data_IF_976611959586
#
_entry.id   IF_976611959586
#
_cell.length_a   1.000
_cell.length_b   1.000
_cell.length_c   1.000
_cell.angle_alpha   90.00
_cell.angle_beta   90.00
_cell.angle_gamma   90.00
#
_symmetry.space_group_name_H-M   'P 1'
#
loop_
_entity.id
_entity.type
_entity.pdbx_description
1 polymer ?
#
# COMPACT_ATOMS: atom_id res chain seq x y z
N UNK A 1 -2.87 -9.30 -1.29
CA UNK A 1 -4.04 -10.04 -0.88
C UNK A 1 -4.35 -8.40 -0.26
N UNK A 2 -5.74 -7.56 -0.68
CA UNK A 2 -6.62 -6.70 0.13
C UNK A 2 -6.46 -6.21 1.42
N UNK A 3 -6.20 -4.91 2.07
CA UNK A 3 -6.29 -5.03 3.24
C UNK A 3 -7.59 -5.63 4.23
N UNK A 4 -8.60 -5.39 3.64
CA UNK A 4 -9.76 -5.41 4.25
C UNK A 4 -9.94 -7.24 4.36
N UNK A 5 -9.57 -7.99 3.25
CA UNK A 5 -9.61 -9.13 3.60
C UNK A 5 -8.31 -10.03 4.74
N UNK A 6 -7.27 -9.19 4.77
CA UNK A 6 -5.95 -9.34 5.47
C UNK A 6 -6.79 -8.87 7.20
N UNK A 7 -7.33 -8.21 7.19
CA UNK A 7 -8.09 -7.32 8.50
C UNK A 7 -9.22 -8.71 9.07
N UNK A 8 -10.06 -9.19 8.19
CA UNK A 8 -11.20 -10.10 8.23
C UNK A 8 -10.46 -11.50 8.82
N UNK A 9 -9.45 -12.32 8.54
CA UNK A 9 -9.17 -13.26 8.42
C UNK A 9 -7.91 -13.10 9.87
N UNK A 10 -7.37 -12.14 10.37
CA UNK A 10 -6.74 -11.67 11.38
C UNK A 10 -7.81 -11.89 12.54
N UNK A 11 -8.99 -10.85 12.15
CA UNK A 11 -9.71 -11.43 13.60
C UNK A 11 -10.43 -12.41 13.74
N UNK A 12 -10.98 -13.19 12.59
CA UNK A 12 -11.71 -14.23 12.48
C UNK A 12 -10.95 -15.11 13.19
N UNK A 13 -9.78 -15.46 12.83
CA UNK A 13 -8.46 -16.42 13.47
C UNK A 13 -8.74 -16.02 14.84
N UNK A 14 -8.47 -14.74 15.28
CA UNK A 14 -8.10 -15.12 16.80
C UNK A 14 -9.62 -15.02 17.71
N UNK A 15 -10.58 -14.63 16.77
CA UNK A 15 -12.50 -15.59 17.62
C UNK A 15 -12.20 -16.89 17.58
N UNK A 16 -11.68 -17.43 16.62
CA UNK A 16 -11.64 -18.94 16.76
C UNK A 16 -10.63 -19.81 17.52
N UNK A 17 -9.50 -19.45 17.81
CA UNK A 17 -8.97 -19.33 18.73
C UNK A 17 -9.33 -19.35 20.09
N UNK A 18 -9.44 -18.07 20.49
CA UNK A 18 -10.36 -17.71 21.93
C UNK A 18 -11.93 -18.31 22.30
N UNK A 19 -12.09 -18.95 21.44
CA UNK A 19 -13.90 -20.10 21.02
C UNK A 19 -13.19 -21.14 21.59
N UNK A 20 -12.34 -21.90 20.43
CA UNK A 20 -11.93 -23.10 20.84
C UNK A 20 -11.25 -23.11 22.36
N UNK A 21 -10.30 -22.57 22.19
CA UNK A 21 -9.25 -22.81 23.75
C UNK A 21 -10.72 -22.76 24.89
N UNK A 22 -11.68 -21.51 25.24
CA UNK A 22 -12.38 -21.60 25.90
C UNK A 22 -13.43 -22.06 26.13
N UNK A 23 -14.01 -23.15 25.09
CA UNK A 23 -14.61 -24.27 24.39
C UNK A 23 -13.75 -25.74 25.70
N UNK A 24 -12.18 -25.62 24.86
CA UNK A 24 -11.83 -26.77 25.45
C UNK A 24 -11.38 -26.76 27.07
N UNK A 25 -11.19 -25.33 28.20
CA UNK A 25 -11.23 -25.32 29.14
C UNK A 25 -12.26 -25.72 29.36
N UNK A 26 -13.55 -25.24 29.66
CA UNK A 26 -14.90 -25.56 29.84
C UNK A 26 -14.79 -27.03 30.11
N UNK A 27 -14.63 -27.69 29.15
CA UNK A 27 -14.86 -29.18 28.76
C UNK A 27 -14.22 -29.87 30.06
N UNK A 28 -12.74 -29.72 29.77
CA UNK A 28 -11.44 -29.79 30.81
C UNK A 28 -12.13 -29.67 32.47
N UNK A 29 -12.36 -28.64 32.26
CA UNK A 29 -12.81 -27.90 33.94
C UNK A 29 -14.12 -29.18 34.76
N UNK A 30 -14.82 -29.19 33.78
CA UNK A 30 -16.17 -29.62 33.99
C UNK A 30 -16.33 -32.14 34.30
N UNK A 31 -15.30 -31.81 33.42
CA UNK A 31 -14.89 -32.87 33.18
C UNK A 31 -14.10 -33.73 34.73
N UNK A 32 -13.50 -32.71 35.17
CA UNK A 32 -12.81 -32.76 36.39
C UNK A 32 -13.56 -32.62 37.40
N UNK A 33 -14.61 -31.49 37.24
CA UNK A 33 -15.91 -31.56 38.36
C UNK A 33 -16.50 -32.99 38.61
N UNK A 34 -16.52 -33.35 37.59
CA UNK A 34 -17.79 -34.55 37.77
C UNK A 34 -17.24 -35.50 38.31
N UNK A 35 -15.71 -35.93 37.78
CA UNK A 35 -15.02 -36.99 38.35
C UNK A 35 -15.10 -36.60 39.82
N UNK A 36 -14.20 -35.77 40.20
CA UNK A 36 -14.53 -35.65 41.81
C UNK A 36 -15.24 -35.68 42.62
N UNK A 37 -16.44 -35.15 41.86
CA UNK A 37 -18.39 -34.97 42.80
C UNK A 37 -18.37 -36.62 42.48
N UNK A 38 -18.13 -37.36 41.59
CA UNK A 38 -18.12 -39.07 41.55
C UNK A 38 -17.54 -39.74 42.98
N UNK A 39 -16.39 -39.09 43.25
CA UNK A 39 -15.53 -39.55 44.09
C UNK A 39 -16.15 -39.11 45.24
N UNK A 40 -16.46 -38.52 45.62
CA UNK A 40 -17.10 -37.70 47.14
C UNK A 40 -18.57 -38.56 47.17
N UNK A 41 -19.44 -38.86 46.33
CA UNK A 41 -20.50 -39.18 46.28
C UNK A 41 -20.51 -40.94 46.77
N UNK A 42 -19.27 -41.43 45.97
CA UNK A 42 -19.04 -42.98 46.24
C UNK A 42 -18.54 -42.84 47.62
N UNK A 43 -18.14 -41.85 48.28
CA UNK A 43 -17.41 -41.66 49.40
C UNK A 43 -18.53 -41.57 50.74
N UNK A 44 -19.22 -40.53 49.96
CA UNK A 44 -20.51 -40.15 50.78
C UNK A 44 -21.74 -42.02 51.06
N UNK A 45 -21.05 -42.70 50.02
CA UNK A 45 -22.17 -43.58 50.37
C UNK A 45 -21.38 -44.82 51.13
N UNK A 46 -20.26 -44.89 51.41
CA UNK A 46 -19.76 -45.92 51.95
C UNK A 46 -19.74 -45.16 53.26
N UNK A 47 -19.20 -43.98 53.67
CA UNK A 47 -19.91 -43.68 55.47
C UNK A 47 -21.38 -43.75 55.27
N UNK A 48 -22.14 -43.58 54.93
CA UNK A 48 -23.50 -43.64 54.80
C UNK A 48 -23.48 -45.24 55.45
N UNK A 49 -22.86 -46.17 54.50
CA UNK A 49 -23.11 -47.61 54.99
C UNK A 49 -22.51 -48.37 56.46
N UNK A 50 -21.27 -47.52 56.41
CA UNK A 50 -20.58 -47.49 57.61
C UNK A 50 -21.49 -46.74 58.98
N UNK A 51 -22.55 -45.52 58.69
CA UNK A 51 -23.06 -45.29 59.80
C UNK A 51 -24.10 -46.25 60.07
N UNK A 52 -24.49 -46.84 59.16
CA UNK A 52 -25.98 -47.66 59.16
C UNK A 52 -25.41 -48.97 60.10
N UNK A 53 -24.34 -49.59 59.72
CA UNK A 53 -24.06 -50.47 60.43
C UNK A 53 -23.59 -50.44 61.84
N UNK A 54 -23.04 -49.10 62.03
CA UNK A 54 -22.96 -49.08 63.89
C UNK A 54 -24.29 -48.63 64.17
N UNK A 55 -25.38 -48.39 63.93
CA UNK A 55 -26.55 -48.19 63.98
C UNK A 55 -27.35 -49.29 64.45
N UNK A 56 -27.01 -50.04 63.14
CA UNK A 56 -28.01 -51.60 63.31
C UNK A 56 -27.12 -52.64 64.83
N UNK A 57 -25.90 -52.46 64.70
CA UNK A 57 -25.34 -52.82 66.13
C UNK A 57 -25.71 -52.72 67.31
N UNK A 58 -25.77 -51.14 67.31
CA UNK A 58 -26.48 -50.36 68.88
C UNK A 58 -27.54 -50.87 69.06
N UNK A 59 -28.83 -51.03 68.26
CA UNK A 59 -30.04 -50.61 68.27
C UNK A 59 -30.52 -52.81 67.89
N UNK A 60 -29.47 -53.11 67.92
CA UNK A 60 -29.63 -55.03 67.97
C UNK A 60 -30.34 -55.64 67.11
N UNK A 61 -30.76 -54.79 65.73
CA UNK A 61 -31.58 -55.38 65.02
C UNK A 61 -30.61 -55.43 64.04
N UNK A 62 -30.62 -57.31 63.30
CA UNK A 62 -29.97 -57.53 62.16
C UNK A 62 -31.07 -57.46 60.68
N UNK A 63 -32.15 -57.27 60.67
CA UNK A 63 -33.29 -57.16 60.15
C UNK A 63 -32.87 -55.39 59.39
N UNK A 64 -32.64 -54.84 60.08
CA UNK A 64 -31.94 -53.19 59.85
C UNK A 64 -30.90 -52.98 58.88
N UNK A 65 -30.10 -53.66 59.53
CA UNK A 65 -28.99 -53.92 58.14
C UNK A 65 -29.11 -54.35 56.64
N UNK A 66 -29.69 -55.73 56.48
CA UNK A 66 -30.46 -56.03 55.34
C UNK A 66 -31.23 -54.99 54.82
N UNK A 67 -32.22 -54.39 55.45
CA UNK A 67 -33.19 -53.42 54.37
C UNK A 67 -32.57 -52.71 54.14
N UNK A 68 -31.81 -51.37 55.02
CA UNK A 68 -31.25 -50.71 54.96
C UNK A 68 -29.91 -50.53 53.33
N UNK A 69 -29.55 -51.80 53.36
CA UNK A 69 -27.99 -51.88 52.42
C UNK A 69 -28.88 -51.90 51.00
N UNK A 70 -30.06 -52.43 50.98
CA UNK A 70 -30.75 -52.79 49.65
C UNK A 70 -31.44 -51.13 49.02
N UNK A 71 -31.54 -50.34 50.49
CA UNK A 71 -31.69 -48.69 50.04
C UNK A 71 -30.72 -48.07 49.66
N UNK A 72 -29.90 -48.28 50.27
CA UNK A 72 -28.35 -48.02 50.03
C UNK A 72 -28.04 -48.09 48.23
N UNK A 73 -27.92 -49.61 48.03
CA UNK A 73 -28.05 -49.77 46.38
C UNK A 73 -28.84 -49.08 45.54
N UNK A 74 -29.96 -48.99 46.03
CA UNK A 74 -31.16 -48.86 45.04
C UNK A 74 -30.59 -47.03 44.80
N UNK A 75 -30.07 -46.25 45.58
CA UNK A 75 -30.38 -44.41 46.11
C UNK A 75 -28.81 -44.63 45.00
N UNK A 76 -28.00 -45.89 44.65
CA UNK A 76 -26.67 -45.82 44.06
C UNK A 76 -26.57 -46.71 42.98
N UNK A 77 -27.14 -46.97 41.89
CA UNK A 77 -27.03 -48.18 41.03
C UNK A 77 -25.72 -48.19 40.34
N UNK A 78 -24.75 -47.65 40.60
CA UNK A 78 -23.20 -47.90 40.38
C UNK A 78 -22.75 -48.81 41.37
N UNK A 79 -23.53 -49.21 42.47
CA UNK A 79 -23.12 -50.11 43.55
C UNK A 79 -23.37 -51.47 42.97
N UNK A 80 -22.30 -52.15 42.66
CA UNK A 80 -22.06 -53.38 42.09
C UNK A 80 -21.73 -54.94 43.05
N UNK A 81 -21.28 -54.25 44.21
CA UNK A 81 -20.41 -54.72 45.49
C UNK A 81 -20.94 -54.20 46.68
N UNK A 82 -21.29 -54.64 47.95
CA UNK A 82 -21.37 -54.91 48.68
C UNK A 82 -21.70 -55.75 49.80
N UNK A 83 -20.47 -55.28 50.97
CA UNK A 83 -20.52 -56.45 51.88
C UNK A 83 -20.50 -56.19 53.29
N UNK A 84 -20.97 -56.53 54.53
CA UNK A 84 -20.13 -56.00 55.63
C UNK A 84 -19.79 -57.31 56.26
N UNK A 85 -18.51 -57.30 56.38
CA UNK A 85 -17.85 -58.58 56.98
C UNK A 85 -17.45 -58.02 58.56
N UNK A 86 -17.46 -58.80 59.20
CA UNK A 86 -17.35 -59.49 60.82
C UNK A 86 -16.21 -59.43 61.52
N UNK A 87 -15.71 -59.19 62.57
CA UNK A 87 -14.20 -58.93 63.55
C UNK A 87 -13.32 -60.34 63.19
N UNK A 88 -14.41 -61.45 62.83
CA UNK A 88 -13.78 -62.76 62.44
C UNK A 88 -13.26 -62.72 61.21
N UNK A 89 -13.92 -62.09 60.56
CA UNK A 89 -13.32 -62.20 58.78
C UNK A 89 -14.33 -62.73 58.01
N UNK A 90 -16.02 -63.25 58.37
CA UNK A 90 -16.98 -63.47 58.24
C UNK A 90 -17.94 -62.69 57.56
N UNK A 91 -18.46 -62.64 56.30
CA UNK A 91 -19.98 -61.76 55.66
C UNK A 91 -20.73 -61.71 56.72
N UNK A 92 -21.39 -60.83 56.86
CA UNK A 92 -22.62 -60.87 58.14
C UNK A 92 -24.10 -60.07 57.27
N UNK A 93 -23.27 -59.21 56.02
CA UNK A 93 -24.36 -58.75 55.06
C UNK A 93 -24.28 -58.74 53.95
N UNK A 94 -24.85 -58.29 52.80
CA UNK A 94 -24.50 -57.98 51.43
C UNK A 94 -25.39 -57.87 50.48
N UNK A 95 -25.21 -57.36 49.18
CA UNK A 95 -26.44 -57.48 48.60
C UNK A 95 -26.54 -58.63 47.99
N UNK A 96 -25.49 -60.37 47.40
CA UNK A 96 -25.75 -61.34 47.29
C UNK A 96 -26.15 -61.76 48.62
N UNK A 97 -27.09 -62.30 49.16
CA UNK A 97 -27.90 -63.18 50.60
C UNK A 97 -26.80 -64.90 50.21
N UNK A 98 -26.45 -65.19 49.00
CA UNK A 98 -25.59 -66.37 49.32
C UNK A 98 -24.30 -66.44 49.59
N UNK A 99 -24.04 -65.23 49.88
CA UNK A 99 -22.67 -65.19 49.97
C UNK A 99 -22.44 -65.14 52.14
N UNK A 100 -23.86 -64.99 52.99
CA UNK A 100 -23.81 -65.22 54.50
C UNK A 100 -22.68 -66.18 54.63
N UNK A 101 -22.57 -66.11 55.96
CA UNK A 101 -21.49 -66.68 56.75
C UNK A 101 -19.44 -67.09 55.87
N UNK A 102 -19.71 -66.93 54.74
CA UNK A 102 -18.82 -67.52 54.00
C UNK A 102 -17.22 -66.70 54.57
N UNK A 103 -15.78 -67.03 54.79
CA UNK A 103 -15.14 -66.32 55.21
C UNK A 103 -14.64 -65.20 53.93
N UNK A 104 -14.67 -63.85 54.26
CA UNK A 104 -14.17 -62.78 53.07
C UNK A 104 -12.73 -62.85 52.23
N UNK A 105 -12.27 -63.81 52.56
CA UNK A 105 -10.83 -64.14 51.97
C UNK A 105 -11.04 -65.30 50.71
N UNK A 106 -12.23 -65.88 51.05
CA UNK A 106 -12.12 -66.51 50.05
C UNK A 106 -13.15 -66.02 48.54
N UNK A 107 -13.72 -64.86 48.82
CA UNK A 107 -14.33 -64.52 47.58
C UNK A 107 -13.86 -63.02 46.94
N UNK A 108 -13.37 -63.14 45.23
CA UNK A 108 -12.71 -62.21 45.37
C UNK A 108 -14.00 -61.36 44.46
N UNK A 109 -13.90 -59.92 45.33
CA UNK A 109 -15.21 -59.02 44.16
C UNK A 109 -15.02 -58.97 42.29
N UNK A 110 -16.15 -58.80 41.74
CA UNK A 110 -16.44 -59.09 40.06
C UNK A 110 -15.49 -58.18 39.67
N UNK A 111 -14.81 -58.10 38.75
CA UNK A 111 -13.85 -57.69 37.68
C UNK A 111 -14.66 -56.76 37.48
N UNK A 112 -13.50 -55.22 37.10
CA UNK A 112 -14.35 -53.91 36.92
C UNK A 112 -15.00 -53.22 37.74
N UNK A 113 -14.61 -53.70 39.19
CA UNK A 113 -15.49 -53.24 40.52
C UNK A 113 -14.28 -52.63 41.26
N UNK A 114 -14.69 -51.08 41.50
CA UNK A 114 -13.74 -50.27 42.08
C UNK A 114 -14.31 -50.35 44.07
N UNK A 115 -13.12 -51.52 44.68
CA UNK A 115 -13.50 -51.09 46.01
C UNK A 115 -13.09 -50.07 46.83
N UNK A 116 -14.00 -49.45 47.80
CA UNK A 116 -13.74 -48.82 48.91
C UNK A 116 -13.99 -49.69 50.27
N UNK A 117 -13.19 -49.56 50.83
CA UNK A 117 -13.29 -50.36 52.73
C UNK A 117 -13.26 -49.15 53.91
N UNK A 118 -13.65 -49.47 54.67
CA UNK A 118 -13.68 -48.68 55.96
C UNK A 118 -14.03 -49.91 57.15
N UNK A 119 -12.99 -49.68 58.20
CA UNK A 119 -13.43 -50.74 59.29
C UNK A 119 -14.00 -49.39 60.22
N UNK A 120 -15.09 -50.53 60.99
CA UNK A 120 -16.40 -49.87 61.70
C UNK A 120 -16.03 -50.24 62.91
N UNK A 121 -15.78 -49.40 64.03
CA UNK A 121 -15.58 -49.33 65.35
C UNK A 121 -16.41 -48.66 66.18
N UNK A 122 -16.92 -49.31 67.70
CA UNK A 122 -17.71 -49.08 68.10
C UNK A 122 -17.70 -49.37 69.50
N UNK A 123 -17.33 -48.54 71.20
CA UNK A 123 -16.98 -48.47 72.16
C UNK A 123 -15.20 -49.22 72.26
N UNK A 124 -14.60 -49.01 71.77
CA UNK A 124 -13.07 -49.07 71.87
C UNK A 124 -12.74 -50.64 71.36
N UNK A 125 -14.04 -51.73 70.70
CA UNK A 125 -14.06 -53.00 69.88
C UNK A 125 -13.72 -52.31 68.39
N UNK A 126 -13.43 -53.12 67.63
CA UNK A 126 -13.82 -53.26 66.18
C UNK A 126 -15.01 -53.92 65.68
N UNK A 127 -15.86 -53.80 65.17
CA UNK A 127 -17.31 -54.40 65.03
C UNK A 127 -16.88 -55.39 63.77
N UNK A 128 -16.00 -54.53 62.54
CA UNK A 128 -15.99 -55.42 61.20
C UNK A 128 -15.70 -54.31 60.89
N UNK A 129 -15.47 -54.43 58.96
CA UNK A 129 -15.15 -53.69 58.05
C UNK A 129 -16.85 -53.69 57.25
N UNK A 130 -16.76 -52.62 56.50
CA UNK A 130 -17.68 -52.36 55.18
C UNK A 130 -16.56 -52.10 53.92
N UNK A 131 -17.49 -52.90 52.93
CA UNK A 131 -17.04 -52.93 51.78
C UNK A 131 -17.91 -52.63 50.45
N UNK A 132 -17.48 -51.60 49.96
CA UNK A 132 -18.59 -50.63 48.92
C UNK A 132 -17.99 -50.93 47.93
N UNK A 133 -18.13 -52.13 46.88
CA UNK A 133 -17.87 -51.87 45.23
C UNK A 133 -18.44 -50.91 43.84
N UNK A 134 -17.89 -50.27 43.41
CA UNK A 134 -18.42 -49.66 42.59
C UNK A 134 -18.03 -49.85 41.15
N UNK A 135 -19.15 -50.30 39.88
CA UNK A 135 -19.32 -50.51 38.85
C UNK A 135 -18.68 -49.46 38.14
N UNK A 136 -17.36 -49.93 37.69
CA UNK A 136 -16.71 -48.82 36.68
C UNK A 136 -17.01 -48.02 35.42
N UNK A 137 -18.09 -49.83 34.69
CA UNK A 137 -18.28 -49.33 33.71
C UNK A 137 -19.83 -48.43 33.74
N UNK A 138 -20.28 -48.98 34.94
CA UNK A 138 -21.72 -47.69 35.56
C UNK A 138 -21.23 -46.62 35.78
N UNK A 139 -20.39 -46.33 36.47
CA UNK A 139 -20.13 -44.97 36.91
C UNK A 139 -19.63 -44.48 35.49
N UNK A 140 -18.69 -44.41 34.70
CA UNK A 140 -17.79 -43.95 33.86
C UNK A 140 -19.13 -43.72 32.79
N UNK A 141 -20.27 -44.90 32.35
CA UNK A 141 -21.83 -44.56 31.63
C UNK A 141 -22.27 -43.25 31.98
N UNK A 142 -22.52 -43.26 33.19
CA UNK A 142 -22.84 -42.23 34.11
C UNK A 142 -22.10 -40.55 33.80
N UNK A 143 -20.77 -40.60 33.58
CA UNK A 143 -19.90 -39.49 33.76
C UNK A 143 -19.94 -39.18 32.26
N UNK A 144 -19.77 -39.70 31.44
CA UNK A 144 -20.12 -40.12 29.83
C UNK A 144 -21.82 -39.19 29.57
N UNK A 145 -22.56 -40.30 30.13
CA UNK A 145 -23.90 -39.48 29.62
C UNK A 145 -23.90 -37.72 29.94
N UNK A 146 -23.42 -37.68 31.57
CA UNK A 146 -23.92 -36.59 31.85
C UNK A 146 -22.76 -35.48 31.33
N UNK A 147 -21.82 -35.69 30.74
CA UNK A 147 -20.58 -35.13 29.69
C UNK A 147 -21.01 -34.97 28.10
N UNK A 148 -22.10 -35.80 27.96
CA UNK A 148 -22.58 -35.12 26.38
C UNK A 148 -23.93 -34.34 26.65
N UNK A 149 -24.67 -33.82 27.31
CA UNK A 149 -25.52 -33.08 27.67
C UNK A 149 -24.26 -31.82 27.77
N UNK A 150 -23.60 -31.80 28.76
CA UNK A 150 -22.53 -30.79 28.65
C UNK A 150 -22.08 -30.22 26.85
N UNK A 151 -21.43 -31.42 26.29
CA UNK A 151 -20.98 -31.39 25.54
C UNK A 151 -21.51 -30.12 24.48
N UNK A 152 -22.93 -31.04 24.58
CA UNK A 152 -23.85 -30.82 23.17
C UNK A 152 -24.36 -28.84 23.71
N UNK A 153 -23.97 -28.66 24.80
CA UNK A 153 -24.68 -27.19 25.49
C UNK A 153 -23.79 -26.00 25.16
N UNK A 154 -21.82 -27.08 25.25
CA UNK A 154 -21.29 -25.89 25.24
C UNK A 154 -20.29 -25.83 23.68
N UNK A 155 -21.09 -26.70 22.50
CA UNK A 155 -20.60 -26.85 21.24
C UNK A 155 -21.95 -25.99 20.65
N UNK A 156 -22.96 -25.61 20.93
CA UNK A 156 -23.78 -24.60 20.48
C UNK A 156 -23.48 -23.46 20.86
N UNK A 157 -23.11 -23.35 22.06
CA UNK A 157 -22.81 -21.84 22.48
C UNK A 157 -21.83 -21.55 21.62
N UNK A 158 -20.81 -22.44 21.45
CA UNK A 158 -18.89 -21.98 21.10
C UNK A 158 -19.74 -21.97 19.18
N UNK A 159 -21.10 -22.63 18.44
CA UNK A 159 -20.53 -22.05 17.29
C UNK A 159 -21.76 -20.28 16.75
N UNK A 160 -22.40 -20.50 18.31
CA UNK A 160 -23.19 -19.25 17.80
C UNK A 160 -22.24 -18.22 17.91
N UNK A 161 -21.38 -18.20 18.68
CA UNK A 161 -20.12 -17.55 19.77
C UNK A 161 -19.06 -16.99 18.31
N UNK A 162 -19.02 -18.41 17.41
CA UNK A 162 -18.33 -18.49 16.40
C UNK A 162 -18.87 -17.54 15.10
N UNK A 163 -19.95 -17.98 14.92
CA UNK A 163 -21.09 -17.01 13.81
C UNK A 163 -21.24 -15.30 14.18
N UNK A 164 -21.21 -15.21 15.47
CA UNK A 164 -21.36 -13.76 16.12
C UNK A 164 -20.38 -13.17 15.55
N UNK A 165 -18.92 -13.79 16.04
CA UNK A 165 -17.66 -13.04 15.90
C UNK A 165 -17.09 -12.87 14.74
N UNK A 166 -17.75 -14.16 13.66
CA UNK A 166 -17.34 -13.62 12.33
C UNK A 166 -18.40 -12.58 11.59
N UNK A 167 -19.43 -12.49 12.15
CA UNK A 167 -20.40 -11.45 11.57
C UNK A 167 -19.43 -9.75 12.11
N UNK A 168 -19.28 -9.92 13.18
CA UNK A 168 -18.66 -8.78 13.72
C UNK A 168 -17.49 -8.44 13.58
N UNK A 169 -16.39 -9.44 13.14
CA UNK A 169 -15.14 -9.31 12.08
C UNK A 169 -15.20 -8.67 10.67
N UNK A 170 -16.26 -9.40 10.27
CA UNK A 170 -16.88 -8.56 9.09
C UNK A 170 -17.36 -7.05 8.85
N UNK A 171 -17.93 -7.05 9.68
CA UNK A 171 -19.01 -5.61 9.72
C UNK A 171 -17.73 -4.77 10.31
N UNK A 172 -16.80 -4.48 11.43
CA UNK A 172 -15.41 -3.96 11.51
C UNK A 172 -14.34 -3.95 10.50
N UNK A 173 -14.27 -5.15 9.88
CA UNK A 173 -13.84 -4.69 8.33
C UNK A 173 -13.86 -3.78 7.47
N UNK A 174 -15.22 -3.83 7.18
CA UNK A 174 -15.94 -2.89 6.43
C UNK A 174 -15.61 -1.45 6.82
N UNK A 175 -16.01 -1.22 7.98
CA UNK A 175 -15.74 -0.18 8.79
C UNK A 175 -14.58 0.87 8.70
N UNK A 176 -13.23 -0.02 8.91
CA UNK A 176 -12.25 0.70 8.94
C UNK A 176 -11.64 0.14 7.45
N UNK A 177 -11.78 -0.52 6.94
CA UNK A 177 -10.92 -0.50 5.29
C UNK A 177 -11.51 0.48 3.86
N UNK A 178 -12.84 1.02 4.16
CA UNK A 178 -13.27 1.62 3.47
C UNK A 178 -12.64 3.35 3.18
N UNK A 179 -12.46 3.90 4.29
CA UNK A 179 -12.21 4.99 4.76
C UNK A 179 -10.58 5.04 4.22
N UNK A 180 -9.54 4.15 4.86
CA UNK A 180 -8.19 3.99 4.52
C UNK A 180 -7.85 3.72 3.19
N UNK A 181 -8.77 2.83 2.36
CA UNK A 181 -8.20 2.44 1.21
C UNK A 181 -8.71 4.18 0.18
N UNK A 182 -9.94 4.77 0.78
CA UNK A 182 -9.63 6.01 0.08
C UNK A 182 -8.73 7.42 -0.04
N UNK A 183 -8.46 7.33 1.53
CA UNK A 183 -7.54 8.16 1.55
C UNK A 183 -6.33 7.98 1.37
N UNK A 184 -5.87 6.86 1.22
CA UNK A 184 -4.36 5.89 0.27
C UNK A 184 -4.64 6.24 -1.27
N UNK A 185 -6.00 6.16 -1.74
CA UNK A 185 -6.18 6.31 -2.74
C UNK A 185 -5.93 8.03 -3.39
N UNK A 186 -6.02 9.05 -2.56
CA UNK A 186 -6.39 10.38 -2.70
C UNK A 186 -4.64 10.45 -2.24
N UNK A 187 -4.03 10.14 -1.53
CA UNK A 187 -2.40 10.37 -0.98
C UNK A 187 -1.49 9.84 -2.33
N UNK A 188 -1.75 8.76 -3.04
CA UNK A 188 -1.41 8.44 -3.81
C UNK A 188 -1.83 9.02 -5.42
N UNK A 189 -2.70 10.17 -5.64
CA UNK A 189 -2.48 10.82 -6.93
C UNK A 189 -2.41 12.24 -5.98
N UNK A 190 -1.90 12.52 -4.66
CA UNK A 190 -1.46 13.88 -4.55
C UNK A 190 0.19 13.13 -4.62
N UNK A 191 0.87 12.51 -4.45
CA UNK A 191 1.99 11.75 -4.48
C UNK A 191 2.55 12.12 -5.95
N UNK A 192 1.73 12.16 -7.38
CA UNK A 192 1.89 11.96 -8.58
C UNK A 192 1.41 13.23 -8.68
N UNK A 193 1.67 14.79 -8.12
CA UNK A 193 1.50 15.93 -8.40
C UNK A 193 -0.19 16.53 -8.69
N UNK A 194 -1.04 15.87 -8.32
CA UNK A 194 -2.18 16.09 -8.15
C UNK A 194 -3.08 16.79 -7.43
N UNK A 195 -2.57 18.24 -6.80
CA UNK A 195 -2.84 18.58 -6.03
C UNK A 195 -4.75 19.14 -5.96
N UNK A 196 -5.19 19.04 -6.82
CA UNK A 196 -6.37 19.69 -7.43
C UNK A 196 -7.08 18.38 -6.76
N UNK A 197 -7.04 17.09 -6.34
CA UNK A 197 -7.77 15.82 -6.18
C UNK A 197 -8.77 16.34 -4.89
N UNK A 198 -9.76 15.91 -5.20
CA UNK A 198 -10.89 16.26 -4.11
C UNK A 198 -10.49 15.45 -3.03
N UNK A 199 -10.16 15.97 -1.73
CA UNK A 199 -10.23 15.11 -0.57
C UNK A 199 -11.35 14.75 0.59
N UNK A 200 -12.07 13.63 0.00
CA UNK A 200 -13.03 13.17 1.00
C UNK A 200 -13.03 13.80 2.55
N UNK A 201 -13.81 14.75 2.66
CA UNK A 201 -14.25 14.79 4.23
C UNK A 201 -14.73 13.54 4.99
N UNK A 202 -14.29 12.55 5.72
CA UNK A 202 -14.88 11.95 6.39
C UNK A 202 -14.98 12.08 7.51
N UNK A 203 -16.43 12.07 7.81
CA UNK A 203 -17.66 13.05 9.10
C UNK A 203 -17.80 11.97 10.04
N UNK A 204 -16.38 11.41 10.75
CA UNK A 204 -16.18 10.87 11.92
C UNK A 204 -15.99 11.50 13.07
N UNK A 205 -16.01 10.96 14.85
CA UNK A 205 -16.17 11.19 15.41
C UNK A 205 -15.03 10.32 16.03
N UNK A 206 -14.36 9.94 15.48
CA UNK A 206 -13.06 8.72 15.74
C UNK A 206 -11.42 9.12 15.83
N UNK A 207 -10.75 8.15 16.15
CA UNK A 207 -9.32 8.87 15.25
C UNK A 207 -8.67 8.70 13.79
N UNK A 208 -10.12 8.01 13.25
CA UNK A 208 -9.59 7.87 11.42
C UNK A 208 -10.79 9.19 11.45
N UNK A 209 -11.70 9.84 11.81
CA UNK A 209 -11.83 11.22 11.47
C UNK A 209 -10.86 12.43 11.49
N UNK A 210 -10.36 11.97 12.81
CA UNK A 210 -8.93 12.97 13.56
C UNK A 210 -8.23 12.71 11.98
N UNK A 211 -7.65 11.92 11.99
CA UNK A 211 -6.45 11.27 10.76
C UNK A 211 -7.57 12.22 9.18
N UNK A 212 -8.55 11.92 8.97
CA UNK A 212 -9.01 12.60 7.93
C UNK A 212 -9.01 14.03 8.06
N UNK A 213 -9.47 14.86 8.65
CA UNK A 213 -8.92 16.06 8.91
C UNK A 213 -7.78 16.86 8.94
N UNK A 214 -6.74 16.14 9.74
CA UNK A 214 -5.23 16.29 9.57
C UNK A 214 -4.79 16.08 7.72
N UNK A 215 -5.02 15.35 7.24
CA UNK A 215 -5.23 14.60 6.06
C UNK A 215 -5.38 15.69 4.91
N UNK A 216 -7.03 16.40 5.19
CA UNK A 216 -7.70 17.17 4.11
C UNK A 216 -6.40 18.78 4.53
N UNK A 217 -6.01 19.17 5.78
CA UNK A 217 -5.39 20.13 6.47
C UNK A 217 -3.90 20.22 5.48
N UNK A 218 -3.19 19.27 5.73
CA UNK A 218 -1.89 18.69 5.09
C UNK A 218 -1.72 18.96 3.38
N UNK A 219 -3.16 18.13 2.71
CA UNK A 219 -3.30 18.59 1.35
C UNK A 219 -3.68 19.77 0.91
N UNK A 220 -4.10 20.40 1.47
CA UNK A 220 -4.50 22.06 1.73
C UNK A 220 -3.32 22.92 1.70
N UNK A 221 -2.31 22.88 2.72
CA UNK A 221 -1.28 23.41 3.12
C UNK A 221 -0.27 23.53 1.54
N UNK A 222 -0.49 21.90 1.61
CA UNK A 222 0.63 21.22 0.28
C UNK A 222 0.29 22.08 -1.33
N UNK A 223 -1.16 22.27 -1.14
CA UNK A 223 -1.60 23.01 -2.04
C UNK A 223 -1.69 24.83 -2.38
N UNK A 224 -1.10 25.40 -0.99
CA UNK A 224 -0.93 26.50 -1.55
C UNK A 224 0.49 26.64 -1.36
N UNK A 225 1.13 26.04 -0.80
CA UNK A 225 2.71 25.99 -0.65
C UNK A 225 3.04 26.00 -2.36
N UNK A 226 2.18 25.00 -3.21
CA UNK A 226 2.27 25.26 -5.06
C UNK A 226 2.02 26.46 -5.58
N UNK A 227 0.65 26.62 -5.08
CA UNK A 227 0.17 27.99 -5.12
C UNK A 227 1.52 29.23 -5.18
N UNK A 228 1.94 29.74 -3.90
CA UNK A 228 2.95 30.54 -3.48
C UNK A 228 4.26 30.26 -4.62
N UNK A 229 4.80 29.06 -4.50
CA UNK A 229 5.74 28.91 -5.66
C UNK A 229 5.66 29.23 -7.07
N UNK A 230 4.22 29.07 -7.95
CA UNK A 230 3.74 29.87 -8.75
C UNK A 230 3.55 30.97 -9.10
N UNK A 231 2.88 32.02 -7.75
CA UNK A 231 3.16 32.97 -8.07
C UNK A 231 4.53 34.21 -7.47
N UNK A 232 5.64 33.22 -7.07
CA UNK A 232 6.96 33.73 -6.59
C UNK A 232 7.16 33.67 -8.57
N UNK A 233 7.42 32.59 -8.81
CA UNK A 233 8.06 32.33 -10.14
C UNK A 233 7.32 33.55 -11.13
N UNK A 234 6.40 33.68 -11.06
CA UNK A 234 5.55 34.91 -12.66
C UNK A 234 5.98 35.63 -11.98
N UNK A 235 5.35 36.05 -10.54
CA UNK A 235 6.00 37.61 -10.06
C UNK A 235 7.17 38.22 -10.58
N UNK A 236 8.41 37.31 -9.96
CA UNK A 236 9.38 37.58 -9.81
C UNK A 236 9.92 37.33 -11.56
N UNK A 237 9.97 36.70 -12.43
CA UNK A 237 10.06 36.60 -13.82
C UNK A 237 9.59 38.14 -15.17
N UNK A 238 8.39 38.40 -14.10
CA UNK A 238 7.44 39.57 -14.99
C UNK A 238 8.68 41.14 -14.58
N UNK A 239 9.19 41.24 -13.13
CA UNK A 239 10.14 42.15 -12.26
C UNK A 239 11.63 42.23 -12.80
N UNK A 240 11.75 41.10 -13.04
CA UNK A 240 13.14 41.16 -14.00
C UNK A 240 13.19 41.58 -15.46
N UNK A 241 12.32 41.36 -16.60
CA UNK A 241 12.09 41.49 -17.57
C UNK A 241 12.40 42.88 -17.79
N UNK A 242 11.61 43.38 -16.86
CA UNK A 242 11.34 45.13 -17.20
C UNK A 242 12.74 45.63 -16.69
N UNK A 243 13.75 45.48 -15.92
CA UNK A 243 14.78 46.19 -16.22
C UNK A 243 15.87 45.67 -17.00
N UNK A 244 16.15 44.35 -17.40
CA UNK A 244 16.17 43.45 -18.35
C UNK A 244 16.02 44.28 -20.06
N UNK A 245 14.55 44.82 -20.23
CA UNK A 245 14.12 45.73 -21.28
C UNK A 245 14.95 47.07 -20.85
N UNK A 246 14.99 47.46 -20.34
CA UNK A 246 15.45 49.00 -19.90
C UNK A 246 17.55 48.80 -20.43
N UNK A 247 18.48 47.81 -19.89
CA UNK A 247 19.32 47.91 -20.13
C UNK A 247 19.51 47.57 -21.41
N UNK A 248 18.57 46.86 -22.44
CA UNK A 248 18.67 46.34 -23.75
C UNK A 248 18.66 47.73 -24.49
N UNK A 249 17.31 48.60 -24.22
CA UNK A 249 17.00 50.03 -24.66
C UNK A 249 18.34 50.96 -24.64
N UNK A 250 19.01 51.35 -23.44
CA UNK A 250 20.21 52.09 -23.63
C UNK A 250 21.01 51.41 -24.35
N UNK A 251 21.69 50.07 -24.35
CA UNK A 251 22.31 49.83 -24.67
C UNK A 251 22.67 49.66 -26.28
N UNK A 252 21.36 49.81 -26.74
CA UNK A 252 20.77 49.83 -28.21
C UNK A 252 21.11 51.24 -28.46
N UNK A 253 20.56 52.70 -27.48
CA UNK A 253 20.22 53.83 -27.99
C UNK A 253 21.69 53.83 -28.08
N UNK A 254 22.72 53.59 -27.21
CA UNK A 254 24.36 54.19 -26.70
C UNK A 254 25.08 53.58 -28.24
N UNK A 255 24.67 52.60 -29.15
CA UNK A 255 25.60 51.94 -29.95
C UNK A 255 24.84 52.83 -31.06
N UNK A 256 23.74 53.05 -31.48
CA UNK A 256 23.12 53.91 -32.07
C UNK A 256 23.54 55.47 -32.14
N UNK A 257 23.88 56.16 -31.09
CA UNK A 257 24.49 57.43 -30.78
C UNK A 257 25.90 57.02 -31.26
N UNK A 258 26.75 56.22 -30.99
CA UNK A 258 28.50 55.98 -31.52
C UNK A 258 28.65 55.85 -32.99
N UNK A 259 27.45 55.44 -33.61
CA UNK A 259 27.44 55.32 -35.04
C UNK A 259 27.29 56.86 -35.84
N UNK A 260 27.01 57.82 -34.78
CA UNK A 260 26.93 58.98 -35.64
C UNK A 260 28.35 60.24 -35.00
N UNK A 261 28.87 59.82 -33.62
CA UNK A 261 29.70 60.83 -33.01
C UNK A 261 30.58 60.88 -33.81
N UNK A 262 31.44 61.96 -34.79
CA UNK A 262 33.05 61.90 -35.20
C UNK A 262 33.52 62.35 -34.29
N UNK A 263 35.14 62.16 -34.47
CA UNK A 263 36.16 62.45 -33.71
C UNK A 263 36.83 61.67 -32.67
N UNK A 264 36.09 60.60 -32.45
CA UNK A 264 36.20 59.41 -31.47
C UNK A 264 37.71 58.48 -31.93
N UNK A 265 38.63 58.17 -31.89
CA UNK A 265 40.03 57.35 -32.26
C UNK A 265 39.14 56.00 -32.67
N UNK A 266 39.44 55.47 -33.68
CA UNK A 266 38.44 54.03 -34.44
C UNK A 266 38.90 53.05 -33.48
N UNK A 267 40.03 52.93 -32.35
CA UNK A 267 40.21 51.92 -31.21
C UNK A 267 39.30 52.07 -30.33
N UNK A 268 39.09 53.23 -29.50
CA UNK A 268 38.00 53.71 -28.52
C UNK A 268 36.65 53.19 -28.92
N UNK A 269 36.25 53.46 -30.47
CA UNK A 269 34.75 53.33 -30.91
C UNK A 269 34.70 51.85 -30.75
N UNK A 270 35.16 51.59 -31.20
CA UNK A 270 35.28 49.59 -31.75
C UNK A 270 35.49 48.71 -30.02
N UNK A 271 35.89 49.73 -29.75
CA UNK A 271 35.87 48.81 -28.11
C UNK A 271 34.95 49.31 -27.16
N UNK A 272 34.06 50.32 -27.62
CA UNK A 272 32.99 50.72 -26.66
C UNK A 272 31.69 49.82 -27.48
N UNK A 273 32.08 49.65 -29.26
CA UNK A 273 30.65 49.38 -29.55
C UNK A 273 30.48 47.53 -29.28
N UNK A 274 31.95 47.08 -28.79
CA UNK A 274 31.72 45.78 -28.45
C UNK A 274 31.55 45.59 -26.70
N UNK A 275 31.94 46.35 -25.99
CA UNK A 275 31.17 46.57 -24.71
C UNK A 275 29.51 46.84 -24.86
N UNK A 276 29.49 47.45 -25.81
CA UNK A 276 27.69 47.56 -25.62
C UNK A 276 27.20 46.52 -26.10
N UNK A 277 27.37 45.84 -27.23
CA UNK A 277 27.15 44.28 -28.25
C UNK A 277 27.28 43.53 -26.78
N UNK A 278 28.50 43.56 -25.98
CA UNK A 278 28.31 42.29 -24.71
C UNK A 278 27.13 42.47 -23.78
N UNK A 279 27.12 43.98 -23.32
CA UNK A 279 26.30 43.95 -22.49
C UNK A 279 23.87 43.66 -23.21
N UNK A 280 24.10 44.11 -24.22
CA UNK A 280 22.86 43.60 -24.92
C UNK A 280 23.04 42.35 -25.09
N UNK A 281 23.84 41.73 -25.94
CA UNK A 281 23.94 40.16 -25.63
C UNK A 281 23.62 39.21 -24.48
N UNK A 282 23.89 39.73 -23.12
CA UNK A 282 24.19 39.62 -21.90
C UNK A 282 22.64 39.44 -21.68
N UNK A 283 21.91 41.02 -21.80
CA UNK A 283 20.60 41.10 -21.26
C UNK A 283 19.45 40.52 -22.42
N UNK A 284 19.42 40.13 -23.59
CA UNK A 284 19.21 39.20 -24.31
C UNK A 284 19.22 37.51 -23.74
N UNK A 285 19.90 37.51 -23.33
CA UNK A 285 20.09 36.16 -22.69
C UNK A 285 19.65 35.53 -21.60
N UNK A 286 19.53 36.62 -20.60
CA UNK A 286 18.93 36.77 -19.27
C UNK A 286 17.51 36.71 -19.60
N UNK A 287 16.98 37.43 -20.34
CA UNK A 287 15.35 37.45 -20.70
C UNK A 287 14.99 36.13 -21.15
N UNK A 288 15.67 35.36 -22.65
CA UNK A 288 15.94 34.66 -22.66
C UNK A 288 15.79 33.45 -21.83
N UNK A 289 16.43 33.37 -20.60
CA UNK A 289 16.69 32.44 -19.24
C UNK A 289 15.41 32.46 -18.73
N UNK A 290 14.87 33.62 -18.21
CA UNK A 290 13.77 34.04 -17.30
C UNK A 290 12.61 33.26 -18.28
N UNK A 291 12.66 33.45 -19.53
CA UNK A 291 11.21 32.82 -20.36
C UNK A 291 11.30 31.50 -20.21
N UNK A 292 12.52 30.98 -20.32
CA UNK A 292 12.70 29.41 -20.28
C UNK A 292 12.20 28.95 -18.96
N UNK A 293 12.70 29.43 -17.76
CA UNK A 293 12.50 29.14 -16.23
C UNK A 293 10.97 29.25 -15.89
N UNK A 294 10.19 30.62 -16.35
CA UNK A 294 8.58 30.76 -16.70
C UNK A 294 8.04 29.36 -17.70
N UNK A 295 8.62 28.89 -18.67
CA UNK A 295 7.35 28.20 -19.54
C UNK A 295 8.45 26.73 -18.78
N UNK A 296 9.31 26.10 -18.32
CA UNK A 296 9.02 25.08 -17.45
C UNK A 296 8.39 24.94 -16.60
N UNK A 297 8.34 26.08 -15.00
CA UNK A 297 7.38 25.88 -14.78
C UNK A 297 5.57 25.94 -14.99
N UNK A 298 5.05 26.11 -15.59
CA UNK A 298 4.48 26.17 -16.34
C UNK A 298 3.75 24.73 -17.23
N UNK A 299 5.14 23.82 -17.61
CA UNK A 299 4.86 22.81 -17.60
C UNK A 299 4.90 21.69 -16.78
N UNK A 300 5.50 22.15 -15.92
CA UNK A 300 5.52 21.12 -14.87
C UNK A 300 4.68 20.35 -14.38
N UNK A 301 2.89 21.39 -14.21
CA UNK A 301 1.61 21.42 -13.37
C UNK A 301 1.14 20.09 -14.40
N UNK A 302 1.37 20.04 -16.14
CA UNK A 302 0.83 19.13 -16.75
C UNK A 302 -0.33 20.06 -17.09
N UNK A 303 -0.61 21.06 -17.13
CA UNK A 303 -1.81 21.68 -17.53
C UNK A 303 -0.65 22.98 -18.44
N UNK A 304 -0.07 23.12 -19.13
CA UNK A 304 0.01 23.94 -20.52
C UNK A 304 -1.36 24.45 -20.85
N UNK A 305 -2.36 25.58 -20.87
CA UNK A 305 -3.16 26.05 -21.92
C UNK A 305 -3.00 25.83 -23.27
N UNK A 306 -3.56 24.37 -23.40
CA UNK A 306 -2.54 24.03 -25.27
C UNK A 306 -4.14 24.32 -25.80
N UNK A 307 -3.72 25.38 -26.84
CA UNK A 307 -4.98 25.55 -27.82
C UNK A 307 -4.79 24.85 -28.68
N UNK A 308 -5.62 23.41 -28.75
CA UNK A 308 -5.31 22.65 -29.64
C UNK A 308 -6.27 22.92 -30.67
N UNK A 309 -5.41 22.82 -32.22
CA UNK A 309 -6.33 22.97 -33.66
C UNK A 309 -5.66 21.83 -34.38
N UNK A 310 -6.08 22.19 -35.62
CA UNK A 310 -5.78 21.41 -36.93
C UNK A 310 -4.40 22.10 -37.47
N UNK A 311 -2.95 20.95 -37.28
CA UNK A 311 -1.98 21.97 -37.51
C UNK A 311 -1.19 21.01 -38.80
N UNK A 312 -0.89 21.53 -39.82
CA UNK A 312 0.26 21.24 -41.20
C UNK A 312 1.50 21.50 -40.16
N UNK A 313 2.14 20.32 -40.23
CA UNK A 313 3.28 19.86 -40.12
C UNK A 313 4.33 20.08 -41.20
N UNK A 314 3.71 20.33 -42.76
CA UNK A 314 4.60 20.85 -43.68
C UNK A 314 4.65 22.88 -43.38
N UNK A 315 3.64 23.37 -43.10
CA UNK A 315 3.96 24.43 -42.65
C UNK A 315 4.49 25.20 -41.93
N UNK A 316 4.45 24.38 -40.84
CA UNK A 316 5.18 25.23 -39.77
C UNK A 316 7.40 24.45 -39.94
N UNK A 317 7.26 23.49 -40.34
CA UNK A 317 8.66 23.11 -41.28
C UNK A 317 9.33 23.95 -41.74
N UNK A 318 8.07 24.45 -42.77
CA UNK A 318 8.66 25.11 -44.12
C UNK A 318 8.88 26.54 -43.32
N UNK A 319 8.02 27.00 -42.68
CA UNK A 319 8.25 28.57 -41.97
C UNK A 319 9.17 28.81 -41.18
N UNK A 320 9.89 27.31 -40.11
CA UNK A 320 10.93 27.81 -38.95
C UNK A 320 11.81 27.89 -40.24
N UNK A 321 12.16 26.75 -41.09
CA UNK A 321 13.61 26.53 -42.29
C UNK A 321 13.51 27.73 -42.40
N UNK A 322 12.53 28.61 -43.23
CA UNK A 322 13.05 29.83 -43.66
C UNK A 322 13.22 31.00 -42.40
N UNK A 323 12.93 31.10 -41.10
CA UNK A 323 13.53 31.57 -40.28
C UNK A 323 14.97 31.30 -40.24
N UNK A 324 15.40 30.15 -40.43
CA UNK A 324 16.59 29.96 -39.90
C UNK A 324 17.25 30.07 -41.02
N UNK A 325 16.77 30.02 -42.66
CA UNK A 325 17.83 30.47 -43.94
C UNK A 325 18.65 31.46 -43.52
N UNK A 326 18.92 32.62 -43.48
CA UNK A 326 19.91 33.80 -43.37
C UNK A 326 21.00 32.87 -42.53
N UNK A 327 20.84 32.77 -41.26
CA UNK A 327 21.29 32.42 -40.45
C UNK A 327 22.45 31.26 -40.80
N UNK A 328 21.66 30.38 -41.32
CA UNK A 328 22.19 28.76 -41.87
C UNK A 328 23.39 29.51 -42.98
N UNK A 329 23.07 30.80 -43.83
CA UNK A 329 23.76 31.21 -44.98
C UNK A 329 24.68 31.46 -44.81
N UNK A 330 24.90 32.51 -43.37
CA UNK A 330 25.93 33.10 -42.62
C UNK A 330 27.09 31.76 -42.27
N UNK A 331 26.73 30.83 -42.14
CA UNK A 331 27.72 29.89 -41.27
C UNK A 331 27.53 28.48 -42.64
N UNK A 332 27.08 28.94 -43.83
CA UNK A 332 27.64 28.05 -45.20
C UNK A 332 27.01 26.40 -44.52
N UNK A 333 26.09 26.30 -43.64
CA UNK A 333 24.98 25.13 -43.44
C UNK A 333 23.83 24.83 -44.63
N UNK A 334 24.00 23.71 -44.80
CA UNK A 334 22.57 23.47 -45.62
C UNK A 334 21.69 22.87 -44.57
N UNK A 335 20.22 23.36 -45.57
CA UNK A 335 18.94 22.94 -44.75
C UNK A 335 18.59 22.28 -45.67
N UNK A 336 17.29 21.13 -45.48
CA UNK A 336 17.07 20.47 -46.28
C UNK A 336 15.74 19.43 -45.48
N UNK A 337 14.71 19.62 -46.28
CA UNK A 337 13.87 18.68 -45.86
C UNK A 337 12.77 17.39 -46.44
N UNK A 338 12.66 16.47 -45.83
CA UNK A 338 12.83 15.00 -46.45
C UNK A 338 10.81 15.10 -46.11
N UNK A 339 10.03 15.37 -46.50
CA UNK A 339 8.74 15.13 -46.27
C UNK A 339 7.93 14.63 -47.53
N UNK A 340 7.23 13.23 -47.05
CA UNK A 340 6.19 12.72 -48.05
C UNK A 340 5.00 14.27 -48.92
N UNK A 341 4.72 13.70 -50.44
CA UNK A 341 4.31 14.10 -51.06
C UNK A 341 2.68 15.29 -50.01
N UNK A 342 2.04 14.73 -49.35
CA UNK A 342 1.24 14.81 -48.75
C UNK A 342 1.15 14.57 -47.03
N UNK A 343 0.85 15.15 -45.93
CA UNK A 343 1.22 15.16 -44.11
C UNK A 343 -0.65 15.42 -44.23
N UNK A 344 -1.02 14.57 -43.33
CA UNK A 344 -2.16 14.78 -42.69
C UNK A 344 -1.87 15.80 -41.18
N UNK A 345 -2.92 16.43 -40.90
CA UNK A 345 -3.53 17.58 -40.41
C UNK A 345 -3.35 16.23 -38.59
N UNK A 346 -2.70 17.61 -38.22
CA UNK A 346 -2.38 16.30 -36.50
C UNK A 346 -2.90 17.78 -35.08
N UNK A 347 -4.09 17.30 -34.86
CA UNK A 347 -4.46 18.00 -33.87
C UNK A 347 -3.19 18.56 -32.18
N UNK A 348 -3.15 19.65 -32.66
CA UNK A 348 -1.88 20.44 -31.26
C UNK A 348 -1.54 22.03 -31.41
N UNK A 349 -1.05 22.03 -30.23
CA UNK A 349 -0.93 23.98 -30.08
C UNK A 349 0.01 23.91 -31.33
N UNK A 350 -0.32 24.89 -31.78
CA UNK A 350 0.57 25.46 -33.15
C UNK A 350 1.86 26.21 -32.64
N UNK A 351 1.35 27.26 -31.86
CA UNK A 351 2.72 27.34 -31.11
C UNK A 351 3.49 27.03 -30.11
N UNK A 352 3.02 25.78 -29.43
CA UNK A 352 4.44 25.14 -28.70
C UNK A 352 4.79 24.45 -29.85
N UNK A 353 4.10 23.67 -30.67
CA UNK A 353 4.87 23.09 -31.56
C UNK A 353 5.84 23.44 -32.39
N UNK A 354 5.89 24.89 -32.56
CA UNK A 354 6.75 25.96 -33.44
C UNK A 354 7.55 25.98 -32.53
N UNK A 355 7.57 26.35 -31.23
CA UNK A 355 8.41 26.46 -30.40
C UNK A 355 9.52 25.30 -29.68
N UNK A 356 8.62 24.10 -30.78
CA UNK A 356 10.01 22.57 -30.63
C UNK A 356 10.73 22.46 -31.55
N UNK A 357 9.95 22.73 -33.06
CA UNK A 357 11.23 22.83 -34.00
C UNK A 357 11.80 24.15 -34.09
N UNK A 358 11.54 25.39 -33.50
CA UNK A 358 12.84 26.54 -33.52
C UNK A 358 14.17 26.08 -32.57
N UNK A 359 13.50 25.32 -31.41
CA UNK A 359 14.42 24.90 -30.33
C UNK A 359 15.12 23.82 -30.64
N UNK A 360 14.80 22.66 -31.68
CA UNK A 360 15.62 21.52 -32.12
C UNK A 360 16.61 22.02 -33.37
N UNK A 361 15.79 23.15 -34.13
CA UNK A 361 16.64 23.24 -35.63
C UNK A 361 17.82 24.47 -35.04
N UNK A 362 17.64 25.50 -34.17
CA UNK A 362 17.88 26.35 -33.25
C UNK A 362 19.72 25.35 -32.76
N UNK A 363 18.89 24.12 -31.77
CA UNK A 363 20.34 23.73 -31.48
C UNK A 363 21.12 22.99 -32.69
N UNK A 364 20.67 22.17 -33.42
CA UNK A 364 21.13 22.10 -34.86
C UNK A 364 22.45 22.92 -35.10
N UNK A 365 21.29 24.45 -35.75
CA UNK A 365 22.72 25.33 -36.17
C UNK A 365 23.58 25.60 -35.63
N UNK A 366 23.60 25.37 -34.27
CA UNK A 366 24.26 25.78 -33.00
C UNK A 366 25.86 24.93 -32.77
N UNK A 367 25.56 23.57 -33.21
CA UNK A 367 26.35 22.72 -32.94
C UNK A 367 27.41 21.60 -34.44
N UNK A 368 26.20 22.29 -35.55
CA UNK A 368 26.64 21.90 -36.66
C UNK A 368 28.03 23.49 -37.05
N UNK A 369 29.69 22.64 -37.29
CA UNK A 369 30.00 23.50 -37.84
C UNK A 369 29.82 23.75 -39.28
N UNK A 370 30.83 24.66 -39.73
CA UNK A 370 30.83 25.06 -41.44
C UNK A 370 31.11 24.23 -42.37
N UNK A 371 30.28 24.54 -43.52
CA UNK A 371 29.67 23.52 -44.71
C UNK A 371 29.17 22.21 -43.84
N UNK A 372 28.57 21.81 -42.79
CA UNK A 372 27.61 20.69 -42.21
C UNK A 372 26.28 20.98 -42.82
N UNK A 373 25.53 19.80 -42.88
CA UNK A 373 24.08 20.05 -43.46
C UNK A 373 23.20 19.83 -41.74
N UNK A 374 21.60 20.13 -41.98
CA UNK A 374 20.83 20.08 -41.37
C UNK A 374 19.10 19.33 -42.12
N UNK A 375 18.89 18.43 -41.99
CA UNK A 375 17.58 17.74 -42.44
C UNK A 375 16.62 17.54 -41.56
N UNK A 376 15.75 18.05 -42.07
CA UNK A 376 13.59 18.23 -41.45
C UNK A 376 13.18 17.26 -41.98
N UNK A 377 12.95 15.94 -41.22
CA UNK A 377 12.02 14.70 -41.82
C UNK A 377 10.50 14.70 -41.25
N UNK A 378 9.55 14.48 -41.92
CA UNK A 378 8.55 14.14 -41.34
C UNK A 378 7.51 13.13 -41.87
N UNK A 379 7.21 12.01 -41.28
CA UNK A 379 6.54 10.85 -41.61
C UNK A 379 5.45 10.30 -40.89
N UNK A 380 4.79 9.62 -41.00
CA UNK A 380 3.50 8.93 -40.59
C UNK A 380 3.69 7.41 -40.49
N UNK A 381 3.63 7.49 -39.13
CA UNK A 381 4.05 6.31 -38.36
C UNK A 381 2.91 4.71 -38.60
N UNK A 382 2.95 3.83 -39.04
CA UNK A 382 1.81 3.00 -39.14
C UNK A 382 0.66 2.56 -37.94
N UNK A 383 0.89 3.12 -36.63
CA UNK A 383 0.67 2.93 -35.26
C UNK A 383 -0.20 4.57 -35.19
N UNK A 384 -0.51 5.07 -36.37
CA UNK A 384 -1.44 6.66 -36.19
C UNK A 384 -0.73 7.75 -35.55
N UNK A 385 0.77 7.81 -35.85
CA UNK A 385 1.64 8.93 -35.25
C UNK A 385 2.41 9.53 -36.06
N UNK A 386 2.95 11.00 -36.03
CA UNK A 386 3.21 11.65 -36.58
C UNK A 386 4.22 12.26 -35.98
N UNK A 387 5.56 11.05 -37.11
CA UNK A 387 6.83 10.97 -36.49
C UNK A 387 8.37 12.04 -37.36
N UNK A 388 8.68 13.02 -36.02
CA UNK A 388 8.83 13.88 -36.81
C UNK A 388 10.98 13.78 -36.75
N UNK A 389 11.30 14.67 -37.28
CA UNK A 389 13.31 14.18 -37.38
C UNK A 389 13.98 15.31 -37.69
N UNK A 390 14.93 15.75 -37.01
CA UNK A 390 15.84 16.78 -36.92
C UNK A 390 17.32 16.40 -37.13
N UNK A 391 18.28 15.76 -38.19
CA UNK A 391 19.35 15.17 -38.65
C UNK A 391 20.22 16.32 -38.62
N UNK A 392 21.74 16.25 -37.55
CA UNK A 392 22.72 16.83 -38.03
C UNK A 392 23.60 16.65 -38.46
N UNK A 393 24.56 16.85 -38.77
CA UNK A 393 26.33 16.50 -39.20
C UNK A 393 27.43 17.24 -38.02
N UNK A 394 27.05 17.44 -36.84
CA UNK A 394 27.66 18.11 -35.67
C UNK A 394 28.55 17.06 -35.16
N UNK A 395 29.35 17.33 -34.06
CA UNK A 395 29.92 16.15 -33.25
C UNK A 395 29.30 15.34 -32.75
N UNK A 396 28.03 14.93 -32.51
CA UNK A 396 27.16 13.82 -32.09
C UNK A 396 27.61 14.24 -30.68
N UNK A 397 26.42 13.20 -30.08
CA UNK A 397 26.27 12.77 -28.58
C UNK A 397 26.65 11.45 -27.93
N UNK A 398 27.18 11.51 -26.92
CA UNK A 398 28.10 10.23 -26.26
C UNK A 398 27.04 9.72 -25.58
N UNK A 399 26.62 8.27 -25.83
CA UNK A 399 25.58 7.44 -25.00
C UNK A 399 25.38 8.10 -23.93
N UNK A 400 26.09 8.37 -22.60
CA UNK A 400 26.04 8.44 -21.24
C UNK A 400 24.85 9.75 -21.16
N UNK A 401 25.16 10.73 -22.33
CA UNK A 401 24.32 11.98 -22.19
C UNK A 401 23.15 12.00 -22.50
N UNK A 402 22.50 10.61 -23.86
CA UNK A 402 21.84 10.88 -24.40
C UNK A 402 20.03 11.23 -23.63
N UNK A 403 19.96 10.40 -22.69
CA UNK A 403 19.39 10.59 -21.39
C UNK A 403 19.14 11.68 -20.57
N UNK A 404 19.92 12.20 -20.60
CA UNK A 404 20.04 13.20 -19.66
C UNK A 404 20.11 14.38 -20.42
N UNK A 405 20.39 15.02 -21.82
CA UNK A 405 20.41 16.19 -22.47
C UNK A 405 18.70 16.59 -22.33
N UNK A 406 17.83 15.72 -22.15
CA UNK A 406 16.56 16.52 -21.52
C UNK A 406 16.01 16.69 -20.12
N UNK A 407 17.15 16.71 -19.53
CA UNK A 407 17.22 16.72 -17.78
C UNK A 407 17.46 18.53 -18.14
N UNK A 408 16.84 19.05 -16.92
CA UNK A 408 16.99 20.26 -16.63
C UNK A 408 18.65 20.99 -16.39
N UNK A 409 18.50 21.97 -16.67
CA UNK A 409 19.93 22.97 -17.22
C UNK A 409 21.37 21.95 -17.07
N UNK A 410 20.92 21.24 -17.77
CA UNK A 410 22.42 20.04 -18.45
C UNK A 410 22.55 20.82 -19.75
N UNK A 411 24.29 21.45 -19.67
CA UNK A 411 24.81 21.88 -20.20
C UNK A 411 25.79 21.06 -21.40
N UNK A 412 25.98 21.38 -22.47
CA UNK A 412 27.29 20.92 -23.44
C UNK A 412 28.15 20.79 -22.41
N UNK A 413 29.21 22.01 -21.75
CA UNK A 413 29.91 21.83 -21.28
C UNK A 413 30.69 20.66 -20.35
N UNK A 414 29.83 19.42 -19.76
CA UNK A 414 29.99 18.22 -19.62
C UNK A 414 30.37 17.46 -20.74
N UNK A 415 30.79 18.11 -22.24
CA UNK A 415 30.85 16.69 -23.08
C UNK A 415 31.91 17.49 -24.12
N UNK A 416 33.11 16.17 -24.11
CA UNK A 416 34.25 16.74 -25.00
C UNK A 416 33.46 17.40 -26.71
N UNK A 417 34.63 18.29 -27.15
CA UNK A 417 33.99 18.40 -28.29
C UNK A 417 32.88 19.56 -29.09
N UNK A 418 32.60 20.07 -28.25
CA UNK A 418 31.33 21.24 -27.89
C UNK A 418 32.00 22.50 -27.31
N UNK A 419 31.92 23.22 -28.33
CA UNK A 419 32.57 25.01 -27.68
C UNK A 419 32.14 25.67 -27.05
N UNK A 420 32.60 26.51 -26.51
CA UNK A 420 32.31 27.37 -25.40
C UNK A 420 30.57 28.06 -25.01
N UNK A 421 29.74 27.89 -26.41
CA UNK A 421 28.10 28.30 -26.18
C UNK A 421 27.95 28.47 -25.52
N UNK A 422 27.17 29.28 -24.19
CA UNK A 422 26.47 28.80 -23.89
C UNK A 422 25.00 28.79 -23.58
N UNK A 423 24.09 27.76 -23.72
CA UNK A 423 22.79 27.59 -23.67
C UNK A 423 22.15 27.57 -22.29
N UNK A 424 20.85 28.00 -21.99
CA UNK A 424 20.31 27.77 -20.90
C UNK A 424 19.89 26.93 -20.23
N UNK A 425 20.19 25.26 -20.84
CA UNK A 425 20.04 24.34 -20.34
C UNK A 425 18.69 23.78 -20.27
N UNK A 426 17.69 24.95 -20.81
CA UNK A 426 16.48 24.59 -20.64
C UNK A 426 15.28 24.40 -22.12
N UNK A 427 15.99 24.40 -23.11
CA UNK A 427 15.42 24.24 -24.48
C UNK A 427 14.87 22.60 -24.96
N UNK A 428 15.82 21.40 -24.60
CA UNK A 428 15.51 20.37 -24.85
C UNK A 428 14.73 19.65 -23.29
N UNK A 429 14.58 20.03 -22.37
CA UNK A 429 13.98 19.85 -21.88
C UNK A 429 12.61 20.73 -21.37
N UNK A 430 12.25 21.65 -22.36
CA UNK A 430 10.82 22.43 -22.36
C UNK A 430 10.46 21.58 -23.83
N UNK A 431 11.12 21.28 -24.95
CA UNK A 431 10.77 20.88 -26.29
C UNK A 431 10.06 19.13 -25.58
N UNK A 432 10.87 18.51 -24.39
CA UNK A 432 10.30 16.89 -23.78
C UNK A 432 8.80 17.75 -23.21
N UNK A 433 9.05 18.47 -22.42
CA UNK A 433 7.59 18.81 -22.00
C UNK A 433 5.73 19.09 -22.46
N UNK A 434 6.48 19.65 -23.75
CA UNK A 434 5.95 20.43 -24.57
C UNK A 434 5.47 18.90 -25.53
N UNK A 435 6.09 18.22 -25.76
CA UNK A 435 5.90 16.87 -26.66
C UNK A 435 5.09 15.67 -25.58
N UNK A 436 5.63 15.58 -24.53
CA UNK A 436 4.47 14.63 -23.51
C UNK A 436 3.48 15.03 -23.41
N UNK A 437 2.99 16.28 -23.07
CA UNK A 437 2.08 17.23 -22.91
C UNK A 437 1.06 17.25 -24.35
N UNK A 438 1.03 16.90 -25.36
CA UNK A 438 0.53 16.59 -26.52
C UNK A 438 0.51 14.80 -26.99
N UNK A 439 0.70 14.13 -25.26
CA UNK A 439 0.70 12.63 -25.37
C UNK A 439 1.96 11.80 -26.51
N UNK A 440 2.93 12.71 -26.42
CA UNK A 440 4.05 12.37 -27.69
C UNK A 440 5.25 11.73 -26.99
N UNK A 441 6.29 11.56 -27.73
CA UNK A 441 7.47 10.89 -26.76
C UNK A 441 8.89 11.80 -27.87
N UNK A 442 9.43 12.00 -27.15
CA UNK A 442 11.03 12.65 -28.14
C UNK A 442 12.24 12.03 -27.78
N UNK A 443 12.96 11.50 -28.50
CA UNK A 443 14.52 11.02 -28.30
C UNK A 443 15.07 11.71 -29.17
N UNK A 444 16.42 11.06 -28.95
CA UNK A 444 17.22 11.61 -29.85
C UNK A 444 18.68 9.98 -30.67
N UNK A 445 18.92 9.85 -31.77
CA UNK A 445 19.88 8.92 -32.26
C UNK A 445 20.71 9.47 -32.50
N UNK A 446 22.25 9.29 -31.80
CA UNK A 446 23.50 9.88 -32.09
C UNK A 446 25.15 9.25 -31.39
N UNK A 447 25.61 9.32 -32.40
CA UNK A 447 26.92 9.15 -32.65
C UNK A 447 28.01 9.83 -32.61
N UNK A 448 28.85 9.58 -31.47
CA UNK A 448 30.05 10.71 -31.63
C UNK A 448 31.00 10.97 -33.41
N UNK A 449 31.35 12.48 -33.70
CA UNK A 449 31.29 12.65 -35.04
C UNK A 449 30.51 12.13 -36.33
N UNK A 450 29.45 11.98 -35.96
CA UNK A 450 28.52 11.56 -37.23
C UNK A 450 27.37 12.19 -36.90
N UNK A 451 27.32 13.15 -35.71
CA UNK A 451 26.17 14.15 -35.98
C UNK A 451 25.05 13.39 -35.00
N UNK A 452 23.77 14.24 -34.98
CA UNK A 452 22.75 13.56 -34.28
C UNK A 452 21.24 13.82 -34.84
N UNK A 453 20.18 13.23 -34.35
CA UNK A 453 19.62 12.80 -35.01
C UNK A 453 18.10 13.01 -33.89
N UNK A 454 17.63 14.27 -33.29
CA UNK A 454 16.91 14.07 -32.61
C UNK A 454 15.70 14.01 -33.39
N UNK A 455 14.49 13.00 -32.83
CA UNK A 455 13.08 12.76 -33.02
C UNK A 455 11.95 13.03 -31.78
N UNK A 456 10.76 13.21 -32.35
CA UNK A 456 9.41 13.46 -31.77
C UNK A 456 8.35 12.67 -32.40
N UNK A 457 7.28 12.20 -31.44
CA UNK A 457 5.89 11.99 -32.09
C UNK A 457 4.84 12.60 -31.55
N UNK A 458 3.65 12.68 -32.51
CA UNK A 458 2.64 13.33 -31.93
C UNK A 458 1.17 12.21 -32.44
N UNK A 459 0.43 12.12 -31.90
CA UNK A 459 -0.55 11.11 -32.54
C UNK A 459 -1.43 12.35 -33.42
N UNK A 460 -2.03 11.82 -34.24
CA UNK A 460 -2.35 12.18 -35.74
C UNK A 460 -3.67 13.10 -35.18
N UNK A 461 -4.46 12.08 -34.57
CA UNK A 461 -5.65 12.07 -33.76
C UNK A 461 -5.61 11.72 -31.94
N UNK A 462 -6.14 12.90 -31.32
CA UNK A 462 -6.50 12.40 -29.63
C UNK A 462 -7.25 11.49 -29.85
N UNK A 463 -6.88 10.57 -29.15
CA UNK A 463 -8.02 9.25 -28.62
C UNK A 463 -8.63 10.62 -27.25
N UNK A 464 -10.05 10.78 -27.10
CA UNK A 464 -10.85 11.57 -26.12
C UNK A 464 -10.54 10.69 -24.75
N UNK A 465 -9.67 11.22 -23.93
CA UNK A 465 -9.66 11.22 -22.56
C UNK A 465 -10.86 11.63 -22.30
N UNK A 466 -12.42 11.40 -22.32
CA UNK A 466 -13.35 11.29 -21.73
C UNK A 466 -13.14 11.03 -20.14
#
# INVERSE_FOLDING_TARGET
>A
MKLRNKLFLTISLLVLVIVTFVAFSLLTTENQFLTKETDKRQQAALENTVGIVREAHITSDPLLMVNYLKLVAQANPEIGWLCIVDSEGKIQAGLDMSLLGIERSRISPPEKIRLLNRTVSSGGGTLGSVEVGFDKDRVESRVRASMSQVRKRITIIGLCALALGFIGSFLLSLNLSGPIRVLSMVAGEIGKGKLDAPVPTINRRDELGDLSRSFVEMAGHLKEVDQMKQDFVTGTTHELRSPLGIIESHANAVLQDLEEVKGIPETYRTDWISSMNHIKNSSLRLNRFISALLNMAKIERGKPDLSFQEVSFSGIINETLLFFAPKAAEKKIGLFKELPQQLPLVNADAERIHQVFANLIGNALKFTPEGGKITVGARVHPQGWMYVTIADTGPGIPAEFKDRIFSKFEQAKSMPGRGAERGTGLGLAICKGIVESHGGKIGVQSQPGQGSEFYFTLPIQQQGIG
#
